data_IF_712894875009
#
_entry.id   IF_712894875009
#
_cell.length_a   1.000
_cell.length_b   1.000
_cell.length_c   1.000
_cell.angle_alpha   90.00
_cell.angle_beta   90.00
_cell.angle_gamma   90.00
#
_symmetry.space_group_name_H-M   'P 1'
#
loop_
_entity.id
_entity.type
_entity.pdbx_description
1 polymer ?
#
# COMPACT_ATOMS: atom_id res chain seq x y z
N UNK A 1 -39.74 -7.61 9.95
CA UNK A 1 -39.15 -8.56 8.79
C UNK A 1 -37.66 -8.29 8.71
N UNK A 2 -36.90 -6.93 9.18
CA UNK A 2 -35.61 -6.35 8.68
C UNK A 2 -35.14 -7.37 9.81
N UNK A 3 -35.32 -7.33 11.21
CA UNK A 3 -34.07 -7.39 12.36
C UNK A 3 -33.92 -9.61 12.15
N UNK A 4 -34.31 -9.80 11.95
CA UNK A 4 -34.14 -11.26 11.83
C UNK A 4 -32.98 -11.92 10.51
N UNK A 5 -32.96 -11.19 9.49
CA UNK A 5 -32.27 -11.23 8.61
C UNK A 5 -30.71 -10.68 8.95
N UNK A 6 -30.31 -10.11 9.91
CA UNK A 6 -29.34 -8.86 10.44
C UNK A 6 -28.88 -9.78 11.79
N UNK A 7 -29.40 -10.38 12.32
CA UNK A 7 -29.16 -11.58 12.74
C UNK A 7 -28.29 -13.18 12.60
N UNK A 8 -29.23 -13.44 11.15
CA UNK A 8 -28.41 -14.61 10.54
C UNK A 8 -26.85 -14.24 10.01
N UNK A 9 -27.07 -13.03 9.45
CA UNK A 9 -25.37 -12.68 9.04
C UNK A 9 -24.32 -12.41 10.01
N UNK A 10 -24.89 -11.68 11.27
CA UNK A 10 -23.57 -12.17 11.85
C UNK A 10 -23.39 -13.28 12.83
N UNK A 11 -24.53 -14.50 12.70
CA UNK A 11 -23.99 -15.50 13.20
C UNK A 11 -23.41 -16.42 12.15
N UNK A 12 -23.62 -16.35 10.98
CA UNK A 12 -22.46 -16.56 9.86
C UNK A 12 -21.01 -16.35 9.83
N UNK A 13 -20.98 -15.10 10.19
CA UNK A 13 -19.56 -14.59 10.57
C UNK A 13 -18.84 -15.07 11.54
N UNK A 14 -19.44 -14.99 12.56
CA UNK A 14 -19.13 -15.45 13.21
C UNK A 14 -18.92 -17.28 13.66
N UNK A 15 -19.56 -17.75 12.95
CA UNK A 15 -19.33 -18.94 12.88
C UNK A 15 -18.52 -20.02 11.87
N UNK A 16 -18.37 -19.09 10.94
CA UNK A 16 -16.92 -19.37 9.74
C UNK A 16 -15.93 -19.01 10.65
N UNK A 17 -15.86 -17.76 11.53
CA UNK A 17 -14.59 -17.35 12.25
C UNK A 17 -14.11 -18.69 12.99
N UNK A 18 -15.24 -19.12 14.09
CA UNK A 18 -14.90 -20.42 14.79
C UNK A 18 -14.23 -21.05 14.14
N UNK A 19 -15.64 -21.80 13.39
CA UNK A 19 -15.06 -23.00 12.15
C UNK A 19 -13.49 -23.02 11.70
N UNK A 20 -13.28 -21.84 11.25
CA UNK A 20 -11.62 -21.27 10.76
C UNK A 20 -10.31 -21.43 11.72
N UNK A 21 -11.08 -21.41 12.88
CA UNK A 21 -10.35 -21.64 14.24
C UNK A 21 -10.42 -23.34 14.90
N UNK A 22 -11.56 -23.46 15.20
CA UNK A 22 -11.50 -25.09 15.06
C UNK A 22 -10.91 -26.03 13.79
N UNK A 23 -10.32 -25.27 12.72
CA UNK A 23 -10.14 -26.66 11.49
C UNK A 23 -8.87 -26.40 11.90
N UNK A 24 -8.11 -25.18 12.07
CA UNK A 24 -6.55 -25.04 12.54
C UNK A 24 -6.16 -26.14 13.97
N UNK A 25 -7.03 -25.46 14.98
CA UNK A 25 -6.79 -26.09 16.26
C UNK A 25 -7.13 -28.01 16.08
N UNK A 26 -8.25 -28.47 14.79
CA UNK A 26 -7.87 -29.64 14.77
C UNK A 26 -6.64 -29.70 13.80
N UNK A 27 -6.45 -29.20 12.96
CA UNK A 27 -4.97 -29.49 12.38
C UNK A 27 -3.28 -29.41 13.32
N UNK A 28 -3.40 -28.67 14.43
CA UNK A 28 -2.46 -28.61 14.82
C UNK A 28 -2.52 -29.52 16.36
N UNK A 29 -3.65 -30.10 16.95
CA UNK A 29 -3.77 -31.01 17.26
C UNK A 29 -3.30 -30.49 18.95
N UNK A 30 -2.50 -29.62 19.06
CA UNK A 30 -2.31 -28.78 20.53
C UNK A 30 -1.99 -27.61 20.50
N UNK A 31 -2.51 -26.47 21.54
CA UNK A 31 -2.31 -25.12 21.80
C UNK A 31 -0.56 -25.23 21.82
N UNK A 32 -0.07 -23.78 20.91
CA UNK A 32 1.05 -23.71 21.29
C UNK A 32 1.50 -23.70 22.65
N UNK A 33 2.92 -24.06 22.87
CA UNK A 33 3.66 -24.37 24.12
C UNK A 33 3.36 -22.86 24.75
N UNK A 34 3.62 -21.64 23.75
CA UNK A 34 4.18 -19.99 23.98
C UNK A 34 3.56 -19.16 23.56
N UNK A 35 2.85 -18.61 23.68
CA UNK A 35 2.09 -17.23 23.62
C UNK A 35 2.56 -16.33 23.41
N UNK A 36 3.38 -15.89 23.81
CA UNK A 36 4.34 -14.78 23.57
C UNK A 36 4.01 -14.17 22.98
N UNK A 37 4.62 -14.50 21.28
CA UNK A 37 4.65 -13.77 19.93
C UNK A 37 3.44 -13.61 19.27
N UNK A 38 2.43 -13.86 19.69
CA UNK A 38 1.12 -13.75 19.52
C UNK A 38 0.70 -12.48 20.24
N UNK A 39 1.24 -12.47 21.78
CA UNK A 39 0.50 -11.43 22.80
C UNK A 39 1.41 -10.14 22.54
N UNK A 40 2.11 -10.13 21.98
CA UNK A 40 3.30 -9.09 21.68
C UNK A 40 2.60 -8.82 20.03
N UNK A 41 2.15 -9.44 19.19
CA UNK A 41 1.00 -8.68 18.24
C UNK A 41 -0.67 -8.58 18.60
N UNK A 42 -0.58 -8.40 19.82
CA UNK A 42 -2.25 -8.18 20.25
C UNK A 42 -3.18 -9.24 19.54
N UNK A 43 -2.31 -11.00 19.34
CA UNK A 43 -3.26 -11.63 18.49
C UNK A 43 -3.67 -12.91 19.08
N UNK A 44 -4.63 -13.24 19.02
CA UNK A 44 -5.46 -14.66 19.54
C UNK A 44 -4.21 -15.82 18.98
N UNK A 45 -3.50 -16.94 20.02
CA UNK A 45 -2.83 -17.83 19.31
C UNK A 45 -3.56 -18.63 17.81
N UNK A 46 -4.42 -18.74 17.40
CA UNK A 46 -5.56 -19.55 16.22
C UNK A 46 -5.76 -18.22 15.33
N UNK A 47 -4.78 -16.96 15.54
CA UNK A 47 -5.60 -15.85 14.31
C UNK A 47 -4.66 -16.40 13.22
N UNK A 48 -5.61 -16.30 11.62
CA UNK A 48 -5.57 -16.46 10.74
C UNK A 48 -3.96 -15.36 10.45
N UNK A 49 -3.05 -15.75 9.39
CA UNK A 49 -1.51 -15.75 9.10
C UNK A 49 -2.24 -13.84 7.97
N UNK A 50 -3.85 -13.24 7.96
CA UNK A 50 -4.42 -11.88 7.48
C UNK A 50 -4.19 -11.07 8.71
N UNK A 51 -4.57 -11.75 10.27
CA UNK A 51 -4.39 -10.78 11.34
C UNK A 51 -3.12 -11.09 11.49
N UNK A 52 -1.90 -11.74 11.34
CA UNK A 52 -0.36 -11.09 11.52
C UNK A 52 -0.08 -10.47 10.67
N UNK A 53 -0.30 -9.93 9.57
CA UNK A 53 -0.18 -9.41 8.63
C UNK A 53 -0.52 -7.65 8.87
N UNK A 54 -1.86 -7.77 9.37
CA UNK A 54 -2.20 -6.58 10.04
C UNK A 54 -1.52 -5.90 11.29
N UNK A 55 -1.88 -6.57 12.02
CA UNK A 55 -0.88 -6.65 13.54
C UNK A 55 0.23 -6.00 13.03
N UNK A 56 1.27 -6.47 12.12
CA UNK A 56 2.90 -6.15 12.08
C UNK A 56 2.46 -4.62 11.10
N UNK A 57 1.46 -4.45 10.25
CA UNK A 57 1.34 -3.37 9.60
C UNK A 57 1.11 -2.21 10.60
N UNK A 58 0.37 -2.57 11.43
CA UNK A 58 -0.02 -1.19 12.80
C UNK A 58 1.15 -1.13 13.69
N UNK A 59 1.18 -1.90 14.21
CA UNK A 59 2.44 -2.06 15.52
C UNK A 59 4.18 -1.56 14.20
N UNK A 60 4.23 -2.38 13.37
CA UNK A 60 5.59 -1.88 12.51
C UNK A 60 5.33 -0.60 12.05
N UNK A 61 4.36 0.18 11.63
CA UNK A 61 4.07 1.43 11.70
C UNK A 61 4.06 2.92 12.70
N UNK A 62 3.65 2.21 13.81
CA UNK A 62 3.70 2.58 15.11
C UNK A 62 5.08 2.92 15.69
N UNK A 63 6.18 2.45 15.58
CA UNK A 63 7.32 1.77 15.65
C UNK A 63 8.45 1.96 15.23
N UNK A 64 8.04 2.26 13.54
CA UNK A 64 9.10 2.68 12.63
C UNK A 64 10.27 3.88 12.86
N UNK A 65 11.00 3.38 12.68
CA UNK A 65 12.71 3.93 12.75
C UNK A 65 12.56 5.27 12.27
N UNK A 66 11.70 5.43 10.80
CA UNK A 66 11.84 6.86 10.40
C UNK A 66 10.72 7.82 10.96
N UNK A 67 9.64 7.57 11.63
CA UNK A 67 9.27 8.17 12.70
C UNK A 67 9.66 8.11 14.05
N UNK A 68 10.40 7.57 14.05
CA UNK A 68 11.39 7.59 15.63
C UNK A 68 12.70 7.17 15.79
N UNK A 69 13.96 7.39 15.87
CA UNK A 69 14.99 6.79 15.35
C UNK A 69 15.27 5.72 16.84
N UNK A 70 14.87 6.07 17.99
CA UNK A 70 14.76 5.46 18.90
C UNK A 70 13.74 4.37 19.07
N UNK A 71 12.92 3.84 18.26
CA UNK A 71 12.21 2.87 18.11
C UNK A 71 12.76 1.27 17.42
N UNK A 72 14.25 1.93 16.97
CA UNK A 72 14.82 0.69 15.50
C UNK A 72 14.77 -0.83 16.43
N UNK A 73 15.32 -0.45 18.06
CA UNK A 73 14.91 -2.56 18.52
C UNK A 73 13.62 -3.11 18.62
N UNK A 74 12.78 -2.08 18.85
CA UNK A 74 11.51 -2.56 18.56
C UNK A 74 11.02 -2.76 17.70
N UNK A 75 10.77 -1.96 16.94
CA UNK A 75 10.45 -1.72 15.37
C UNK A 75 11.47 -3.63 15.06
N UNK A 76 12.60 -3.82 14.96
CA UNK A 76 13.42 -5.26 14.53
C UNK A 76 12.87 -6.35 15.49
N UNK A 77 12.02 -6.32 17.08
CA UNK A 77 12.04 -7.04 17.82
C UNK A 77 10.18 -7.34 16.96
N UNK A 78 9.30 -6.69 16.58
CA UNK A 78 8.20 -6.71 16.29
C UNK A 78 8.48 -7.64 14.39
N UNK A 79 8.97 -6.88 13.71
CA UNK A 79 9.90 -7.86 12.53
C UNK A 79 10.65 -9.17 12.55
N UNK A 80 10.65 -9.26 13.64
CA UNK A 80 11.08 -10.32 13.76
C UNK A 80 10.36 -12.22 14.16
N UNK A 81 9.01 -11.28 15.30
CA UNK A 81 7.88 -12.02 15.47
C UNK A 81 7.19 -12.56 13.93
N UNK A 82 6.77 -10.92 13.61
CA UNK A 82 6.28 -11.16 11.89
C UNK A 82 7.11 -12.34 11.16
N UNK A 83 8.13 -12.22 11.02
CA UNK A 83 9.00 -13.13 9.88
C UNK A 83 8.73 -14.25 10.44
N UNK A 84 8.55 -15.34 11.97
CA UNK A 84 8.06 -16.34 12.38
C UNK A 84 6.44 -16.52 11.99
N UNK A 85 5.71 -15.63 11.97
CA UNK A 85 4.59 -15.73 12.53
C UNK A 85 3.85 -16.36 11.05
N UNK A 86 4.25 -15.27 9.82
CA UNK A 86 3.86 -15.28 8.66
C UNK A 86 4.37 -16.79 7.89
N UNK A 87 5.51 -17.17 8.51
CA UNK A 87 5.78 -18.12 7.90
C UNK A 87 5.06 -19.68 8.10
N UNK A 88 4.31 -20.25 7.47
CA UNK A 88 3.88 -21.84 8.20
C UNK A 88 4.24 -22.23 9.00
N UNK A 89 5.85 -22.41 8.14
CA UNK A 89 6.70 -24.08 8.69
C UNK A 89 7.21 -23.00 10.05
N UNK A 90 7.95 -22.20 10.04
CA UNK A 90 8.46 -21.38 10.95
C UNK A 90 7.32 -20.99 12.59
N UNK A 91 5.99 -20.84 11.72
CA UNK A 91 5.02 -21.05 13.28
C UNK A 91 4.58 -21.91 13.73
N UNK A 92 4.69 -22.89 12.64
CA UNK A 92 4.99 -24.71 13.26
C UNK A 92 5.99 -24.69 14.07
N UNK A 93 7.19 -24.41 14.11
CA UNK A 93 7.71 -25.13 14.76
C UNK A 93 8.03 -24.44 15.96
N UNK A 94 7.35 -22.59 16.11
CA UNK A 94 7.21 -21.89 17.12
C UNK A 94 6.36 -22.32 18.13
N UNK A 95 5.29 -22.57 17.57
CA UNK A 95 4.05 -23.43 18.33
C UNK A 95 4.56 -24.66 19.44
N UNK A 96 5.65 -25.32 18.95
CA UNK A 96 6.05 -26.37 18.99
C UNK A 96 6.97 -26.38 20.05
N UNK A 97 7.84 -25.45 20.40
CA UNK A 97 9.20 -25.29 20.71
C UNK A 97 9.24 -23.80 21.28
N UNK A 98 8.44 -22.83 21.54
CA UNK A 98 8.10 -21.47 22.48
C UNK A 98 9.32 -20.75 21.52
N UNK A 99 9.54 -19.56 22.42
CA UNK A 99 10.90 -18.46 22.60
C UNK A 99 12.63 -19.30 22.26
N UNK A 100 12.28 -19.61 23.09
CA UNK A 100 13.51 -20.26 23.58
C UNK A 100 13.73 -21.37 22.35
N UNK A 101 13.40 -22.22 21.92
CA UNK A 101 13.63 -23.17 21.13
C UNK A 101 13.86 -22.42 19.44
N UNK A 102 13.60 -21.31 19.14
CA UNK A 102 13.50 -20.18 18.07
C UNK A 102 14.79 -19.92 17.97
N UNK A 103 15.63 -19.55 19.16
CA UNK A 103 16.84 -18.74 19.48
C UNK A 103 17.94 -19.53 18.56
N UNK A 104 17.90 -20.79 18.36
CA UNK A 104 19.00 -21.53 16.79
C UNK A 104 18.04 -21.67 15.76
N UNK A 105 17.37 -21.06 15.44
CA UNK A 105 16.32 -20.81 14.03
C UNK A 105 16.50 -19.71 13.32
N UNK A 106 17.33 -20.18 11.84
CA UNK A 106 17.70 -18.65 11.20
C UNK A 106 16.34 -18.37 10.37
N UNK A 107 16.07 -16.79 10.49
CA UNK A 107 14.96 -16.35 9.65
C UNK A 107 15.83 -14.62 9.20
N UNK A 108 15.01 -14.23 8.67
CA UNK A 108 15.34 -12.82 8.09
C UNK A 108 14.40 -11.60 8.60
N UNK A 109 14.02 -11.32 9.29
CA UNK A 109 13.35 -9.76 9.52
C UNK A 109 13.32 -9.32 8.59
N UNK A 110 11.95 -8.47 8.57
CA UNK A 110 11.99 -7.24 7.05
C UNK A 110 12.59 -5.98 7.74
N UNK A 111 13.48 -5.25 6.94
CA UNK A 111 14.39 -4.67 7.20
C UNK A 111 12.72 -3.05 7.16
N UNK A 112 13.41 -1.89 7.58
CA UNK A 112 12.76 -0.87 7.64
C UNK A 112 12.17 -0.26 6.61
N UNK A 113 13.12 -0.15 5.67
CA UNK A 113 13.23 0.04 4.67
C UNK A 113 12.17 -0.84 3.62
N UNK A 114 12.14 -2.11 3.73
CA UNK A 114 11.44 -3.55 2.88
C UNK A 114 9.77 -2.70 3.46
N UNK A 115 10.07 -2.69 4.65
CA UNK A 115 8.74 -2.86 5.55
C UNK A 115 7.62 -1.33 5.10
N UNK A 116 8.61 0.10 4.29
CA UNK A 116 7.89 0.91 4.26
C UNK A 116 7.86 0.45 2.24
N UNK A 117 8.35 -0.06 1.44
CA UNK A 117 8.14 -0.35 0.62
C UNK A 117 6.97 -0.83 0.29
N UNK A 118 6.55 -1.79 1.12
CA UNK A 118 5.63 -3.17 1.13
C UNK A 118 4.14 -2.79 1.96
N UNK A 119 4.22 -1.45 2.48
CA UNK A 119 2.90 -0.82 3.15
C UNK A 119 2.30 -0.83 2.46
N UNK A 120 2.01 -0.12 1.13
CA UNK A 120 1.27 0.22 0.57
C UNK A 120 1.20 -0.81 -0.60
N UNK A 121 -0.51 -1.39 -0.73
CA UNK A 121 -0.54 -2.69 -1.62
C UNK A 121 0.22 -3.77 -1.25
N UNK A 122 -0.64 -4.76 -2.03
CA UNK A 122 0.41 -6.22 -1.77
C UNK A 122 0.79 -6.64 -3.55
N UNK A 123 1.32 -8.23 -3.30
CA UNK A 123 1.94 -8.59 -4.15
C UNK A 123 0.94 -8.40 -5.98
N UNK A 124 -0.41 -8.60 -5.55
CA UNK A 124 -0.73 -8.25 -6.93
C UNK A 124 -1.04 -7.20 -7.51
N UNK A 125 -0.82 -5.76 -6.47
CA UNK A 125 -1.18 -4.79 -6.89
C UNK A 125 0.14 -4.11 -7.50
N UNK A 126 1.01 -4.47 -7.26
CA UNK A 126 2.55 -4.48 -7.58
C UNK A 126 3.03 -4.91 -8.97
N UNK A 127 2.05 -5.71 -9.43
CA UNK A 127 1.77 -5.81 -11.19
C UNK A 127 1.24 -4.43 -11.92
N UNK A 128 0.28 -3.98 -10.92
CA UNK A 128 0.19 -2.45 -11.93
C UNK A 128 0.72 -1.25 -10.91
N UNK A 129 1.42 -1.14 -10.20
CA UNK A 129 1.55 -0.40 -9.48
C UNK A 129 3.79 -0.14 -9.69
N UNK A 130 4.22 -0.99 -9.42
CA UNK A 130 5.62 -1.57 -9.62
C UNK A 130 5.68 -1.40 -8.17
N UNK A 131 7.34 -1.70 -7.83
CA UNK A 131 7.48 -1.51 -6.72
C UNK A 131 8.41 0.56 -6.05
N UNK A 132 7.83 0.76 -5.06
CA UNK A 132 8.40 2.16 -4.53
C UNK A 132 9.41 2.30 -4.18
N UNK A 133 10.21 3.44 -4.67
CA UNK A 133 11.52 3.63 -4.04
C UNK A 133 11.79 5.19 -3.77
N UNK A 134 10.82 5.84 -3.93
CA UNK A 134 11.07 7.36 -3.24
C UNK A 134 10.87 7.28 -1.42
N UNK A 135 9.86 6.19 -1.34
CA UNK A 135 9.90 6.20 -0.07
C UNK A 135 10.27 5.55 0.95
N UNK A 136 11.04 4.95 0.26
CA UNK A 136 12.87 4.30 0.91
C UNK A 136 13.53 5.32 0.86
N UNK A 137 13.96 6.07 -0.11
CA UNK A 137 14.60 7.26 0.15
C UNK A 137 14.29 8.63 0.65
N UNK A 138 13.40 8.62 1.10
CA UNK A 138 13.07 9.83 2.46
C UNK A 138 13.37 9.58 3.61
N UNK A 139 13.71 8.39 4.16
CA UNK A 139 14.51 7.93 5.41
C UNK A 139 16.33 8.77 5.33
N UNK A 140 16.63 8.42 4.18
CA UNK A 140 17.94 8.29 3.94
C UNK A 140 18.57 9.79 3.72
N UNK A 141 17.87 10.80 3.20
CA UNK A 141 17.91 12.21 3.42
C UNK A 141 17.78 12.88 5.06
N UNK A 142 18.32 12.86 5.54
CA UNK A 142 19.04 12.95 7.15
C UNK A 142 20.09 13.91 6.53
N UNK A 143 19.89 15.15 7.51
CA UNK A 143 21.13 16.08 7.54
C UNK A 143 22.72 15.40 7.39
N UNK A 144 23.59 15.65 6.36
CA UNK A 144 24.87 14.96 6.77
C UNK A 144 24.97 13.69 5.42
N UNK A 145 24.62 13.37 4.46
CA UNK A 145 25.01 12.66 3.14
C UNK A 145 25.18 13.39 1.96
N UNK A 146 26.30 13.50 2.26
CA UNK A 146 27.04 13.83 0.99
C UNK A 146 27.39 13.01 -0.48
N UNK A 147 26.42 12.35 -0.66
CA UNK A 147 26.11 11.64 -1.56
C UNK A 147 24.79 11.86 -2.61
N UNK A 148 24.42 13.12 -2.73
CA UNK A 148 23.37 13.24 -3.28
C UNK A 148 23.07 13.42 -4.59
N UNK A 149 24.34 13.11 -5.44
CA UNK A 149 24.48 12.73 -6.52
C UNK A 149 24.56 11.43 -6.75
N UNK A 150 24.71 10.57 -5.86
CA UNK A 150 24.72 9.36 -6.40
C UNK A 150 23.28 8.84 -6.12
N UNK A 151 22.56 9.46 -5.05
CA UNK A 151 21.52 9.07 -4.88
C UNK A 151 20.02 9.20 -5.74
N UNK A 152 20.41 10.74 -6.36
CA UNK A 152 19.75 10.91 -8.27
C UNK A 152 19.83 10.17 -8.73
N UNK A 153 20.83 10.24 -9.23
CA UNK A 153 21.10 8.63 -10.46
C UNK A 153 21.07 7.40 -10.16
N UNK A 154 20.92 7.00 -8.59
CA UNK A 154 20.50 5.65 -8.22
C UNK A 154 18.86 5.99 -7.79
N UNK A 155 18.35 7.07 -7.81
CA UNK A 155 16.73 7.20 -7.92
C UNK A 155 16.24 7.20 -9.24
N UNK A 156 17.00 7.71 -10.22
CA UNK A 156 16.11 7.90 -11.53
C UNK A 156 16.57 6.30 -12.59
N UNK A 157 17.79 5.66 -12.49
CA UNK A 157 17.67 4.51 -12.41
C UNK A 157 16.66 3.52 -12.07
N UNK A 158 16.23 3.78 -11.01
CA UNK A 158 15.13 2.50 -9.86
C UNK A 158 13.33 3.37 -10.68
N UNK A 159 13.46 4.37 -10.89
CA UNK A 159 12.36 4.88 -12.25
C UNK A 159 12.50 4.35 -13.06
N UNK A 160 13.47 4.36 -13.76
CA UNK A 160 13.20 4.04 -15.42
C UNK A 160 12.81 2.10 -15.42
N UNK A 161 13.72 1.54 -14.43
CA UNK A 161 13.39 -0.27 -14.67
C UNK A 161 11.92 -0.24 -13.88
N UNK A 162 11.11 0.36 -12.96
CA UNK A 162 9.97 0.80 -12.62
C UNK A 162 9.02 0.76 -13.91
N UNK A 163 9.02 2.26 -14.57
CA UNK A 163 8.58 2.51 -15.72
C UNK A 163 8.28 1.08 -16.64
N UNK A 164 9.43 0.89 -17.08
CA UNK A 164 10.00 -0.27 -18.14
C UNK A 164 9.16 -1.88 -17.52
N UNK A 165 9.04 -2.00 -16.42
CA UNK A 165 8.28 -3.07 -15.79
C UNK A 165 7.33 -2.93 -15.78
N UNK A 166 6.90 -1.92 -15.56
CA UNK A 166 5.02 -1.39 -16.11
C UNK A 166 4.60 -1.20 -16.92
N UNK A 167 5.41 -0.91 -18.09
CA UNK A 167 4.75 -1.06 -19.48
C UNK A 167 5.23 -2.41 -19.98
N UNK A 168 5.84 -3.32 -19.84
CA UNK A 168 5.82 -5.05 -19.94
C UNK A 168 4.71 -5.64 -19.35
N UNK A 169 4.22 -5.04 -18.43
CA UNK A 169 3.08 -5.86 -17.07
C UNK A 169 1.63 -4.74 -18.06
N UNK A 170 1.61 -3.53 -18.45
CA UNK A 170 0.37 -3.40 -19.18
C UNK A 170 0.04 -3.71 -20.08
N UNK A 171 1.51 -3.98 -20.84
CA UNK A 171 1.22 -4.32 -22.31
C UNK A 171 0.61 -5.78 -22.55
N UNK A 172 1.53 -7.34 -21.82
CA UNK A 172 0.68 -8.26 -21.43
C UNK A 172 -0.41 -8.37 -21.43
N UNK A 173 -1.79 -7.35 -20.24
CA UNK A 173 -2.93 -7.27 -20.08
C UNK A 173 -3.32 -6.56 -21.26
N UNK A 174 -3.57 -5.81 -21.76
CA UNK A 174 -3.67 -5.31 -23.04
C UNK A 174 -3.45 -6.38 -24.23
N UNK A 175 -2.78 -7.27 -24.34
CA UNK A 175 -2.66 -8.50 -25.36
C UNK A 175 -3.86 -9.37 -24.60
N UNK A 176 -3.67 -9.53 -23.41
CA UNK A 176 -4.87 -10.72 -22.67
C UNK A 176 -6.22 -10.02 -23.13
N UNK A 177 -6.69 -8.80 -23.40
CA UNK A 177 -8.02 -8.69 -23.38
C UNK A 177 -8.28 -8.30 -24.75
N UNK A 178 -7.12 -8.49 -26.02
CA UNK A 178 -7.43 -8.99 -27.14
C UNK A 178 -7.56 -10.19 -27.63
N UNK A 179 -6.72 -11.41 -27.00
CA UNK A 179 -7.10 -12.71 -27.24
C UNK A 179 -8.27 -13.06 -26.72
N UNK A 180 -8.79 -12.95 -25.55
CA UNK A 180 -10.38 -13.05 -25.13
C UNK A 180 -10.87 -12.31 -25.74
N UNK A 181 -10.60 -11.05 -26.54
CA UNK A 181 -11.98 -10.69 -27.43
C UNK A 181 -12.28 -11.23 -28.96
N UNK A 182 -11.05 -11.44 -29.34
CA UNK A 182 -11.35 -12.37 -30.61
C UNK A 182 -11.28 -14.12 -30.35
N UNK A 183 -11.01 -14.53 -28.94
CA UNK A 183 -11.94 -15.89 -28.51
C UNK A 183 -13.58 -15.83 -28.15
N UNK A 184 -14.19 -14.14 -28.24
CA UNK A 184 -15.32 -14.45 -27.80
C UNK A 184 -15.23 -14.58 -26.18
N UNK A 185 -14.63 -14.77 -25.59
CA UNK A 185 -14.18 -14.81 -23.91
C UNK A 185 -14.30 -13.44 -23.27
N UNK A 186 -14.45 -12.22 -23.48
CA UNK A 186 -14.19 -11.26 -22.97
C UNK A 186 -15.25 -11.21 -21.49
N UNK A 187 -16.10 -11.71 -21.49
CA UNK A 187 -16.73 -12.41 -19.86
C UNK A 187 -16.06 -13.03 -18.95
N UNK A 188 -15.39 -14.19 -19.45
CA UNK A 188 -14.81 -14.98 -18.76
C UNK A 188 -13.52 -14.23 -18.37
N UNK A 189 -12.71 -13.48 -18.56
CA UNK A 189 -11.63 -12.19 -18.31
C UNK A 189 -12.30 -11.34 -17.57
N UNK A 190 -13.20 -10.32 -17.56
CA UNK A 190 -13.78 -9.82 -16.51
C UNK A 190 -14.00 -10.25 -15.32
N UNK A 191 -14.68 -11.73 -14.94
CA UNK A 191 -15.20 -12.26 -14.25
C UNK A 191 -13.83 -12.62 -13.64
N UNK A 192 -12.68 -13.32 -14.43
CA UNK A 192 -10.77 -13.38 -14.06
C UNK A 192 -10.59 -12.02 -12.89
N UNK A 193 -10.62 -11.25 -13.84
CA UNK A 193 -10.07 -9.65 -13.17
C UNK A 193 -11.25 -9.21 -12.21
N UNK A 194 -12.08 -9.47 -11.84
CA UNK A 194 -13.09 -9.38 -10.88
C UNK A 194 -12.52 -10.23 -9.63
N UNK A 195 -12.77 -11.37 -9.98
CA UNK A 195 -11.69 -12.43 -8.69
C UNK A 195 -10.34 -11.25 -8.24
N UNK A 196 -9.30 -10.53 -9.23
CA UNK A 196 -7.89 -10.06 -8.64
C UNK A 196 -8.29 -9.32 -8.20
N UNK A 197 -9.37 -8.18 -8.39
CA UNK A 197 -9.76 -7.19 -7.70
C UNK A 197 -10.19 -7.00 -6.50
N UNK A 198 -11.23 -8.67 -6.15
CA UNK A 198 -11.33 -8.69 -4.77
C UNK A 198 -9.97 -8.95 -3.95
N UNK A 199 -8.83 -9.64 -4.54
CA UNK A 199 -7.50 -9.74 -3.57
C UNK A 199 -7.00 -8.44 -3.28
N UNK A 200 -6.64 -7.89 -4.70
CA UNK A 200 -6.21 -6.01 -4.21
C UNK A 200 -7.03 -5.14 -3.22
N UNK A 201 -7.93 -5.16 -3.48
CA UNK A 201 -9.26 -4.25 -2.71
C UNK A 201 -9.04 -4.35 -1.05
N UNK A 202 -8.64 -5.52 -0.77
CA UNK A 202 -8.33 -6.11 0.78
C UNK A 202 -6.98 -5.88 1.02
N UNK A 203 -5.90 -5.50 0.04
CA UNK A 203 -5.11 -4.88 0.46
C UNK A 203 -4.86 -4.04 0.98
N UNK A 204 -3.39 -3.33 1.87
CA UNK A 204 -3.77 -2.00 2.38
C UNK A 204 -3.82 -1.23 1.62
N UNK A 205 -4.59 -0.12 1.92
CA UNK A 205 -5.18 1.23 0.80
C UNK A 205 -5.12 0.26 -0.59
N UNK A 206 -5.66 -0.70 -0.70
CA UNK A 206 -5.93 -1.39 -1.95
C UNK A 206 -6.72 -0.58 -2.61
N UNK A 207 -8.19 -0.12 -2.19
CA UNK A 207 -9.16 0.15 -2.55
C UNK A 207 -8.61 1.80 -3.23
N UNK A 208 -8.41 2.68 -2.54
CA UNK A 208 -7.76 4.09 -2.82
C UNK A 208 -7.05 4.07 -4.02
N UNK A 209 -6.05 3.03 -3.82
CA UNK A 209 -5.16 2.85 -5.29
C UNK A 209 -5.52 2.45 -6.48
N UNK A 210 -6.62 1.45 -6.02
CA UNK A 210 -7.58 0.90 -7.43
C UNK A 210 -8.22 1.66 -8.00
N UNK A 211 -8.63 2.58 -6.91
CA UNK A 211 -9.27 4.03 -7.60
C UNK A 211 -8.56 5.37 -8.27
N UNK A 212 -7.17 5.65 -7.18
CA UNK A 212 -6.67 5.94 -8.42
C UNK A 212 -6.07 6.26 -9.60
N UNK A 213 -5.38 4.24 -9.89
CA UNK A 213 -5.07 3.89 -10.84
C UNK A 213 -5.96 3.90 -12.03
N UNK A 214 -7.59 3.58 -12.05
CA UNK A 214 -8.81 3.71 -12.12
C UNK A 214 -9.01 4.68 -13.14
N UNK A 215 -9.03 5.92 -12.06
CA UNK A 215 -8.52 7.08 -12.54
C UNK A 215 -8.13 7.64 -13.92
N UNK A 216 -6.70 7.22 -13.55
CA UNK A 216 -5.53 7.49 -14.56
C UNK A 216 -5.87 6.99 -15.64
N UNK A 217 -6.34 5.64 -15.89
CA UNK A 217 -6.78 5.05 -17.46
C UNK A 217 -8.06 5.55 -17.76
N UNK A 218 -9.06 6.11 -17.20
CA UNK A 218 -9.76 6.62 -17.83
C UNK A 218 -9.22 8.20 -18.30
N UNK A 219 -8.66 8.72 -17.51
CA UNK A 219 -8.38 9.62 -18.14
C UNK A 219 -7.45 9.59 -19.77
N UNK A 220 -6.56 9.01 -19.37
CA UNK A 220 -6.16 8.98 -20.62
C UNK A 220 -6.38 7.88 -21.85
N UNK A 221 -7.34 7.09 -21.55
CA UNK A 221 -8.16 6.81 -22.49
C UNK A 221 -8.99 7.69 -23.39
N UNK A 222 -9.50 8.72 -22.43
CA UNK A 222 -10.55 9.55 -22.88
C UNK A 222 -10.15 10.94 -23.39
N UNK A 223 -8.71 10.97 -23.47
CA UNK A 223 -7.33 11.59 -24.04
C UNK A 223 -6.91 11.73 -25.38
N UNK A 224 -6.90 9.94 -25.76
CA UNK A 224 -6.05 9.40 -26.86
C UNK A 224 -7.37 9.05 -27.47
N UNK A 225 -8.51 9.05 -26.91
CA UNK A 225 -10.11 9.08 -28.15
C UNK A 225 -10.11 10.56 -28.50
N UNK A 226 -9.82 11.72 -27.37
CA UNK A 226 -9.89 12.93 -27.88
C UNK A 226 -9.31 13.43 -28.97
N UNK A 227 -8.28 12.92 -28.68
CA UNK A 227 -6.90 12.69 -29.89
C UNK A 227 -7.12 12.18 -31.24
N UNK A 228 -7.75 11.30 -31.48
CA UNK A 228 -8.36 11.09 -32.53
C UNK A 228 -9.23 11.13 -33.53
N UNK A 229 -10.06 11.89 -32.67
CA UNK A 229 -11.09 12.90 -33.42
C UNK A 229 -10.53 14.61 -33.68
N UNK A 230 -9.59 15.08 -33.44
CA UNK A 230 -8.51 16.35 -33.45
C UNK A 230 -7.92 16.62 -34.22
N UNK A 231 -7.92 14.93 -35.58
CA UNK A 231 -6.47 15.71 -36.28
C UNK A 231 -5.02 15.84 -35.83
N UNK A 232 -4.75 15.16 -34.89
CA UNK A 232 -3.60 15.34 -34.03
C UNK A 232 -3.08 17.00 -33.38
N UNK A 233 -3.78 17.74 -33.59
CA UNK A 233 -3.95 19.13 -32.76
C UNK A 233 -3.47 18.87 -31.10
N UNK A 234 -5.05 17.88 -30.81
CA UNK A 234 -4.32 16.97 -28.99
C UNK A 234 -3.38 16.86 -29.16
N UNK A 235 -2.45 15.93 -29.93
CA UNK A 235 -1.06 15.96 -29.21
C UNK A 235 -0.51 17.32 -28.12
N UNK A 236 -0.63 18.56 -28.52
CA UNK A 236 0.08 19.57 -28.13
C UNK A 236 -0.35 20.09 -26.54
N UNK A 237 -2.07 19.46 -26.76
CA UNK A 237 -2.80 19.95 -25.28
C UNK A 237 -2.48 18.71 -24.16
N UNK A 238 -2.04 17.51 -24.85
CA UNK A 238 -1.95 16.06 -23.99
C UNK A 238 -0.65 16.48 -23.02
N UNK A 239 0.16 16.87 -24.05
CA UNK A 239 1.87 17.27 -22.99
C UNK A 239 1.38 18.29 -22.24
N UNK A 240 0.56 19.44 -22.30
CA UNK A 240 0.32 20.80 -21.38
C UNK A 240 -0.46 20.08 -20.32
N UNK A 241 -1.44 19.05 -20.50
CA UNK A 241 -1.87 18.42 -19.65
C UNK A 241 -1.46 17.74 -18.51
N UNK A 242 -0.85 16.64 -19.14
CA UNK A 242 0.46 16.04 -18.74
C UNK A 242 1.37 16.71 -18.13
N UNK A 243 1.71 17.93 -18.36
CA UNK A 243 2.71 18.23 -17.20
C UNK A 243 1.81 19.68 -16.24
N UNK A 244 0.74 19.92 -16.63
CA UNK A 244 -0.53 20.66 -15.82
C UNK A 244 -0.27 19.76 -14.31
N UNK A 245 -0.46 18.26 -14.60
CA UNK A 245 -1.03 17.33 -13.88
C UNK A 245 0.24 17.00 -13.06
N UNK A 246 1.46 16.52 -13.53
CA UNK A 246 3.07 16.75 -13.37
C UNK A 246 3.57 17.85 -12.31
N UNK A 247 3.03 19.21 -12.40
CA UNK A 247 3.15 20.40 -11.64
C UNK A 247 2.66 20.16 -10.57
N UNK A 248 1.06 20.33 -10.47
CA UNK A 248 0.42 20.22 -8.97
C UNK A 248 0.74 18.95 -8.42
N UNK A 249 1.01 17.60 -8.88
CA UNK A 249 1.22 16.58 -7.88
C UNK A 249 2.97 16.50 -7.08
N UNK A 250 3.67 17.45 -7.99
CA UNK A 250 4.70 17.90 -7.20
C UNK A 250 5.31 19.28 -6.57
N UNK A 251 3.97 20.18 -6.63
CA UNK A 251 3.66 21.13 -5.97
C UNK A 251 2.79 20.62 -4.29
N UNK A 252 1.92 19.30 -4.65
CA UNK A 252 1.30 18.42 -3.51
C UNK A 252 2.53 18.32 -2.63
N UNK A 253 3.37 17.20 -3.17
CA UNK A 253 4.87 16.48 -2.77
C UNK A 253 5.34 17.43 -1.81
N UNK A 254 6.01 18.85 -2.61
CA UNK A 254 7.01 20.08 -2.32
C UNK A 254 6.33 20.51 -1.12
N UNK A 255 4.78 20.71 -0.92
CA UNK A 255 4.09 21.35 0.23
C UNK A 255 4.42 19.99 2.08
N UNK A 256 3.99 18.65 1.54
CA UNK A 256 4.05 17.94 2.31
C UNK A 256 5.46 17.47 3.07
N UNK A 257 6.46 17.71 1.79
CA UNK A 257 7.96 17.64 2.35
C UNK A 257 8.11 19.09 3.02
N UNK A 258 7.48 19.77 2.88
CA UNK A 258 7.95 21.52 3.98
C UNK A 258 7.08 20.78 5.42
N UNK A 259 6.17 20.37 5.17
CA UNK A 259 5.44 20.16 6.47
C UNK A 259 6.10 19.36 6.92
N UNK A 260 6.12 17.78 6.42
CA UNK A 260 7.34 16.82 6.96
C UNK A 260 8.58 17.46 7.72
N UNK A 261 9.40 18.85 6.91
CA UNK A 261 10.59 19.05 7.67
C UNK A 261 9.87 19.42 8.90
N UNK A 262 9.26 20.31 9.31
CA UNK A 262 8.86 21.37 9.98
C UNK A 262 8.29 20.45 11.20
N UNK A 263 7.72 19.28 10.71
CA UNK A 263 7.28 18.20 11.99
C UNK A 263 8.62 17.86 12.12
N UNK A 264 9.29 17.31 11.28
CA UNK A 264 11.00 16.70 12.06
C UNK A 264 12.07 17.24 12.91
N UNK A 265 11.70 19.14 12.79
CA UNK A 265 12.00 19.44 13.86
C UNK A 265 11.53 19.78 15.03
N UNK A 266 9.84 19.55 15.15
CA UNK A 266 8.44 19.21 15.85
C UNK A 266 9.09 18.18 16.83
N UNK A 267 9.66 16.99 16.18
CA UNK A 267 10.27 15.62 16.69
C UNK A 267 10.80 15.44 17.81
N UNK A 268 12.22 16.48 17.08
CA UNK A 268 13.38 16.33 18.05
C UNK A 268 12.87 17.65 18.80
N UNK A 269 12.06 18.25 19.00
CA UNK A 269 11.21 19.38 19.93
C UNK A 269 10.45 18.36 20.78
N UNK A 270 9.92 17.64 20.53
CA UNK A 270 8.84 16.73 21.38
C UNK A 270 9.84 15.85 21.69
N UNK A 271 10.62 15.23 21.36
CA UNK A 271 11.55 14.51 22.16
C UNK A 271 11.92 15.40 23.26
N UNK A 272 11.93 16.70 23.16
CA UNK A 272 13.05 17.45 24.36
C UNK A 272 12.24 17.40 25.51
N UNK A 273 11.10 18.15 24.97
CA UNK A 273 10.03 17.90 25.74
C UNK A 273 9.65 16.44 26.51
N UNK A 274 9.28 15.68 25.76
CA UNK A 274 8.99 14.30 26.47
C UNK A 274 9.99 13.74 27.77
N UNK A 275 11.04 14.22 27.29
CA UNK A 275 12.14 14.27 28.27
C UNK A 275 12.29 14.98 30.06
N UNK A 276 11.77 16.21 29.38
CA UNK A 276 11.23 17.26 30.17
C UNK A 276 9.96 17.28 31.15
N UNK A 277 8.80 16.38 30.39
CA UNK A 277 7.61 16.22 31.29
C UNK A 277 7.44 14.79 31.48
N UNK A 278 8.53 13.95 31.03
CA UNK A 278 9.05 12.44 32.21
C UNK A 278 9.66 13.16 33.77
N UNK A 279 9.94 14.19 33.47
CA UNK A 279 9.86 15.02 35.12
C UNK A 279 8.55 15.16 35.98
N UNK A 280 7.49 15.56 35.05
CA UNK A 280 6.13 16.34 35.49
C UNK A 280 4.88 15.52 35.57
N UNK A 281 4.94 14.17 35.05
CA UNK A 281 3.86 12.64 35.50
C UNK A 281 2.32 13.39 34.35
N UNK A 282 2.82 14.44 33.08
CA UNK A 282 1.45 14.44 32.85
C UNK A 282 0.84 13.57 31.70
N UNK A 283 0.42 12.06 31.76
CA UNK A 283 0.08 11.43 30.93
C UNK A 283 -0.72 11.55 29.07
N UNK A 284 -1.51 12.69 29.67
CA UNK A 284 -2.96 12.47 28.28
C UNK A 284 -1.85 13.28 27.18
N UNK A 285 -1.01 14.48 27.95
CA UNK A 285 -0.05 14.98 26.22
C UNK A 285 0.57 14.56 25.46
N UNK A 286 1.27 13.46 26.51
CA UNK A 286 2.32 12.68 25.10
C UNK A 286 1.43 11.63 24.30
N UNK A 287 0.48 11.07 24.74
CA UNK A 287 -0.48 10.21 24.05
C UNK A 287 -1.24 11.74 22.45
N UNK A 288 -1.64 12.31 22.67
CA UNK A 288 -1.98 13.52 21.64
C UNK A 288 -1.04 13.57 20.91
N UNK A 289 0.42 14.08 21.33
CA UNK A 289 1.14 14.44 20.76
C UNK A 289 2.22 13.41 19.40
N UNK A 290 1.78 12.09 20.17
CA UNK A 290 2.18 10.61 19.18
C UNK A 290 1.00 10.39 18.48
N UNK A 291 0.15 10.59 18.86
CA UNK A 291 -1.33 10.45 18.27
C UNK A 291 -1.13 11.79 16.89
N UNK A 292 -0.79 12.67 16.55
CA UNK A 292 -0.64 13.92 15.61
C UNK A 292 0.75 13.43 15.21
N UNK A 293 1.85 13.08 15.39
CA UNK A 293 2.81 12.56 14.77
C UNK A 293 2.63 11.69 13.65
N UNK A 294 1.77 10.69 14.39
CA UNK A 294 1.34 9.55 13.32
C UNK A 294 1.07 9.73 12.25
N UNK A 295 -0.18 10.55 13.18
CA UNK A 295 -1.11 11.76 11.15
C UNK A 295 -0.06 12.24 10.26
N UNK A 296 0.68 12.69 10.79
CA UNK A 296 1.53 13.63 9.84
C UNK A 296 2.77 12.90 9.10
N UNK A 297 3.17 11.63 9.63
CA UNK A 297 3.85 10.66 9.37
C UNK A 297 3.15 10.00 8.23
N UNK A 298 2.01 9.53 8.47
CA UNK A 298 0.58 8.65 7.66
C UNK A 298 0.77 9.54 6.10
N UNK A 299 0.40 10.52 6.57
CA UNK A 299 0.44 11.89 5.44
C UNK A 299 0.83 12.41 4.22
N UNK A 300 2.36 11.71 5.00
CA UNK A 300 3.65 12.67 4.14
C UNK A 300 3.80 10.96 3.03
N UNK A 301 3.63 10.23 3.76
CA UNK A 301 4.10 8.34 3.61
C UNK A 301 3.25 8.25 2.31
N UNK A 302 2.04 9.12 2.64
CA UNK A 302 0.72 8.45 1.58
C UNK A 302 0.76 9.42 0.45
N UNK A 303 1.25 11.05 0.50
CA UNK A 303 1.29 11.90 -0.58
C UNK A 303 2.39 10.98 -1.66
N UNK A 304 3.78 10.57 -1.07
CA UNK A 304 4.92 10.33 -1.77
C UNK A 304 4.53 9.23 -2.51
N UNK A 305 3.61 8.06 -1.94
CA UNK A 305 3.11 6.91 -2.52
C UNK A 305 2.31 7.41 -3.51
N UNK A 306 1.35 8.23 -2.99
CA UNK A 306 0.49 8.62 -4.54
C UNK A 306 1.11 9.05 -5.74
N UNK A 307 2.12 10.30 -4.86
CA UNK A 307 2.62 11.16 -6.03
C UNK A 307 3.53 10.04 -7.12
N UNK A 308 3.98 9.17 -6.35
CA UNK A 308 5.32 7.77 -7.18
C UNK A 308 4.12 6.72 -7.95
N UNK A 309 2.55 6.53 -7.69
CA UNK A 309 2.19 5.62 -8.42
C UNK A 309 1.47 6.90 -9.53
N UNK A 310 1.20 8.07 -9.63
CA UNK A 310 0.27 8.65 -10.77
C UNK A 310 1.74 9.18 -11.58
N UNK A 311 2.64 9.60 -11.13
CA UNK A 311 3.50 10.02 -12.09
C UNK A 311 4.23 9.01 -12.87
N UNK A 312 4.87 7.97 -12.09
CA UNK A 312 4.63 6.31 -13.33
C UNK A 312 3.88 6.04 -14.31
N UNK A 313 2.55 5.79 -13.56
CA UNK A 313 1.63 5.26 -14.56
C UNK A 313 0.80 6.52 -16.12
N UNK A 314 1.30 7.62 -15.45
CA UNK A 314 1.34 8.46 -16.77
C UNK A 314 2.38 8.33 -17.71
N UNK A 315 3.69 8.27 -17.11
CA UNK A 315 4.58 8.14 -18.16
C UNK A 315 4.47 6.42 -18.63
N UNK A 316 4.07 5.86 -18.29
CA UNK A 316 4.12 4.54 -18.98
C UNK A 316 2.45 4.29 -20.01
N UNK A 317 1.33 5.27 -19.57
CA UNK A 317 0.30 4.93 -20.32
C UNK A 317 0.48 6.36 -21.50
N UNK A 318 1.58 7.52 -21.49
CA UNK A 318 1.99 8.22 -22.73
C UNK A 318 2.80 7.67 -23.42
N UNK A 319 3.98 6.54 -23.12
CA UNK A 319 4.48 5.78 -23.83
C UNK A 319 3.75 4.69 -24.25
N UNK A 320 2.68 4.07 -23.76
CA UNK A 320 2.01 2.65 -24.43
C UNK A 320 1.27 3.48 -25.35
N UNK A 321 0.73 4.79 -25.32
CA UNK A 321 0.18 5.33 -26.33
C UNK A 321 0.78 6.03 -27.43
N UNK A 322 1.72 6.40 -27.39
CA UNK A 322 2.38 7.40 -28.28
C UNK A 322 3.76 6.76 -28.80
N UNK A 323 4.59 5.60 -28.33
CA UNK A 323 5.87 5.75 -28.77
C UNK A 323 5.48 4.48 -29.67
N UNK A 324 6.30 5.07 -31.19
CA UNK A 324 6.03 4.27 -32.39
C UNK A 324 4.83 3.40 -32.61
N UNK A 325 3.23 3.69 -32.12
CA UNK A 325 2.38 3.15 -32.54
C UNK A 325 1.52 4.25 -33.61
N UNK A 326 0.91 3.13 -34.67
CA UNK A 326 -0.10 3.43 -35.49
C UNK A 326 -1.61 3.55 -34.91
N UNK A 327 -2.31 4.15 -35.97
CA UNK A 327 -3.74 4.48 -35.43
C UNK A 327 -4.56 3.51 -34.79
N UNK A 328 -4.42 2.28 -35.30
CA UNK A 328 -4.86 0.80 -35.23
C UNK A 328 -4.78 0.56 -33.60
N UNK A 329 -3.44 -0.16 -33.69
CA UNK A 329 -2.62 -0.04 -32.42
C UNK A 329 -2.69 0.77 -30.95
N UNK A 330 -2.71 2.12 -31.34
CA UNK A 330 -3.72 2.99 -30.16
C UNK A 330 -5.05 2.56 -30.02
N UNK A 331 -5.81 2.53 -30.88
CA UNK A 331 -7.12 1.88 -30.43
C UNK A 331 -7.71 0.85 -29.86
N UNK A 332 -6.73 -0.40 -30.04
CA UNK A 332 -6.68 -1.41 -29.57
C UNK A 332 -6.14 -0.79 -28.14
N UNK A 333 -5.07 -0.64 -27.46
CA UNK A 333 -4.66 -0.32 -26.43
C UNK A 333 -5.55 0.46 -25.84
N UNK A 334 -6.05 1.75 -26.16
CA UNK A 334 -7.72 2.04 -25.82
C UNK A 334 -8.62 1.31 -25.47
N UNK A 335 -9.56 0.29 -25.61
CA UNK A 335 -9.97 -0.50 -25.27
C UNK A 335 -10.08 -0.85 -24.32
N UNK A 336 -8.78 -1.39 -24.63
CA UNK A 336 -8.29 -2.25 -23.14
C UNK A 336 -8.00 -1.77 -21.73
N UNK A 337 -7.33 -0.58 -21.75
CA UNK A 337 -7.03 0.18 -20.87
C UNK A 337 -8.60 0.86 -20.25
N UNK A 338 -9.21 1.22 -20.99
CA UNK A 338 -11.03 2.04 -20.77
C UNK A 338 -11.34 0.35 -19.97
N UNK A 339 -11.38 -0.82 -20.92
CA UNK A 339 -11.57 -2.31 -20.07
C UNK A 339 -11.67 -1.86 -18.38
N UNK A 340 -10.15 -2.18 -18.30
CA UNK A 340 -9.09 -2.32 -16.51
C UNK A 340 -9.61 -1.49 -15.65
N UNK A 341 -9.12 0.24 -16.19
CA UNK A 341 -9.82 1.08 -15.73
C UNK A 341 -11.53 1.31 -15.18
N UNK A 342 -12.51 0.69 -16.13
CA UNK A 342 -13.81 0.66 -15.80
C UNK A 342 -14.38 0.09 -14.77
N UNK A 343 -13.44 -1.43 -14.37
CA UNK A 343 -13.36 -2.46 -13.74
C UNK A 343 -12.88 -1.96 -12.16
N UNK A 344 -11.93 -1.22 -12.30
CA UNK A 344 -10.68 -0.49 -10.70
C UNK A 344 -12.14 0.00 -10.31
N UNK A 345 -12.47 1.13 -10.86
CA UNK A 345 -13.41 2.12 -10.66
C UNK A 345 -14.77 1.45 -9.82
N UNK A 346 -15.42 0.82 -10.69
CA UNK A 346 -16.79 0.13 -10.10
C UNK A 346 -16.61 -1.00 -8.36
N UNK A 347 -15.39 -1.05 -8.20
CA UNK A 347 -14.87 -1.85 -6.91
C UNK A 347 -14.90 -1.21 -5.97
N UNK A 348 -15.99 -1.78 -4.96
CA UNK A 348 -16.12 -1.48 -4.05
C UNK A 348 -16.28 -2.31 -2.69
N UNK A 349 -15.75 -1.86 -1.47
CA UNK A 349 -15.77 -2.73 -0.12
C UNK A 349 -16.60 -3.42 -0.01
N UNK A 350 -16.90 -4.32 0.50
CA UNK A 350 -18.14 -5.26 1.21
C UNK A 350 -17.93 -4.32 2.73
N UNK A 351 -19.64 -4.85 3.54
CA UNK A 351 -19.23 -3.95 4.78
C UNK A 351 -18.40 -4.75 5.84
N UNK A 352 -18.56 -5.63 5.58
CA UNK A 352 -17.26 -6.86 6.30
C UNK A 352 -16.21 -6.93 6.44
N UNK A 353 -15.56 -5.95 5.39
CA UNK A 353 -14.27 -5.40 4.60
C UNK A 353 -13.28 -4.42 5.12
N UNK A 354 -14.94 -3.01 6.01
CA UNK A 354 -14.44 -1.40 6.17
C UNK A 354 -13.62 -1.70 7.73
N UNK A 355 -13.84 -2.53 8.15
CA UNK A 355 -12.95 -2.80 9.48
C UNK A 355 -11.35 -2.95 9.59
N UNK A 356 -11.00 -3.51 8.55
CA UNK A 356 -10.12 -3.79 8.20
C UNK A 356 -8.67 -3.09 7.83
N UNK A 357 -9.37 -1.52 7.30
CA UNK A 357 -7.97 -0.32 7.49
C UNK A 357 -8.77 1.08 8.11
N UNK A 358 -9.87 0.79 8.86
CA UNK A 358 -10.53 1.98 9.67
C UNK A 358 -9.70 2.67 10.39
N UNK A 359 -8.25 1.91 11.27
CA UNK A 359 -7.33 3.24 12.17
C UNK A 359 -6.67 3.95 10.77
N UNK A 360 -6.22 3.65 9.32
CA UNK A 360 -5.09 4.13 8.61
C UNK A 360 -6.21 4.67 7.84
N UNK A 361 -7.36 4.67 7.69
CA UNK A 361 -8.69 5.67 6.82
C UNK A 361 -9.17 6.77 7.81
N UNK A 362 -9.09 6.50 8.96
CA UNK A 362 -9.26 7.82 10.09
C UNK A 362 -8.53 8.35 10.43
N UNK A 363 -6.86 8.24 10.52
CA UNK A 363 -6.36 8.73 10.16
C UNK A 363 -6.03 9.81 9.04
N UNK A 364 -6.43 9.48 8.14
CA UNK A 364 -6.14 10.03 6.88
C UNK A 364 -7.25 11.07 6.18
N UNK A 365 -8.26 10.65 6.52
CA UNK A 365 -10.03 11.20 6.98
C UNK A 365 -9.94 12.68 7.79
N UNK A 366 -8.71 12.48 9.44
CA UNK A 366 -8.76 13.50 9.86
C UNK A 366 -7.78 14.95 9.03
N UNK A 367 -7.06 14.05 8.56
CA UNK A 367 -6.05 14.99 7.27
C UNK A 367 -6.66 15.74 6.80
N UNK A 368 -7.57 15.35 5.87
CA UNK A 368 -8.58 16.07 4.91
C UNK A 368 -9.34 16.98 5.40
N UNK A 369 -9.96 17.00 6.71
CA UNK A 369 -10.65 17.56 7.16
C UNK A 369 -9.70 19.29 7.57
N UNK A 370 -8.80 19.18 8.37
CA UNK A 370 -7.66 20.08 8.19
C UNK A 370 -7.71 21.32 7.42
N UNK A 371 -8.16 20.71 5.97
CA UNK A 371 -7.28 21.36 4.71
C UNK A 371 -8.39 21.84 4.22
N UNK A 372 -9.70 22.41 4.49
CA UNK A 372 -10.74 22.85 4.67
C UNK A 372 -10.91 23.96 4.84
#
# INVERSE_FOLDING_TARGET
MDDDAKSILTDESESIREWRGSVRSLVLGQPPIDGTYYQQLGLSVTAPQWDVVKAFRVLGFQCHPYRNPADLERFQQVASIYAVLLNQDLRNIYDKVGVEGMKNHHFVPMSAEKFMQHFFGGPKLRKWIGEFYLVGNIAKAGPGHDDLANAKEKTALAKEKRKNQLLRNISERVDEYWESKEAGSVAELQRKFRMELVYMRREHFGLRLLHIMGNIFLEQAHYVLAASRTLGLSKIFDKSKIHGHHTKCKDELTRVLLVAQENGERIEFLSLLEKALNQCNEPGYLDEAERTLTLKFMECVWAVTRFEVEETLHDVLFELFYDNTNKKTRMRRYHAILFYGREMLITRRKPEEEEDDRFFEELLALSEVDHV
#
